data_IF_732343418837
#
_entry.id   IF_732343418837
#
_cell.length_a   1.000
_cell.length_b   1.000
_cell.length_c   1.000
_cell.angle_alpha   90.00
_cell.angle_beta   90.00
_cell.angle_gamma   90.00
#
_symmetry.space_group_name_H-M   'P 1'
#
loop_
_entity.id
_entity.type
_entity.pdbx_description
1 polymer ?
#
# COMPACT_ATOMS: atom_id res chain seq x y z
N UNK A 1 -19.87 9.54 27.77
CA UNK A 1 -18.18 10.05 27.92
C UNK A 1 -17.74 8.90 27.94
N UNK A 2 -17.23 7.97 26.79
CA UNK A 2 -16.23 7.26 26.99
C UNK A 2 -16.06 6.80 25.30
N UNK A 3 -15.23 7.37 24.45
CA UNK A 3 -15.41 7.17 22.84
C UNK A 3 -14.33 5.98 22.90
N UNK A 4 -15.06 4.73 22.84
CA UNK A 4 -14.45 3.28 21.84
C UNK A 4 -13.74 3.92 20.56
N UNK A 5 -12.84 4.71 20.53
CA UNK A 5 -11.85 4.43 19.95
C UNK A 5 -11.51 3.02 18.81
N UNK A 6 -12.22 2.89 18.47
CA UNK A 6 -11.73 1.85 17.12
C UNK A 6 -10.65 1.89 17.10
N UNK A 7 -8.94 1.32 17.20
CA UNK A 7 -8.29 1.63 16.84
C UNK A 7 -8.15 0.17 16.06
N UNK A 8 -8.41 0.52 14.86
CA UNK A 8 -8.22 -0.99 13.83
C UNK A 8 -6.70 -0.24 13.18
N UNK A 9 -5.75 -0.73 13.63
CA UNK A 9 -4.64 0.03 13.03
C UNK A 9 -4.08 -1.51 12.64
N UNK A 10 -4.50 -2.09 12.46
CA UNK A 10 -4.59 -3.59 11.73
C UNK A 10 -5.02 -3.85 10.38
N UNK A 11 -4.90 -3.12 9.09
CA UNK A 11 -4.45 -3.43 8.38
C UNK A 11 -3.40 -4.55 7.56
N UNK A 12 -4.10 -5.97 7.76
CA UNK A 12 -3.29 -6.71 7.38
C UNK A 12 -1.62 -7.94 8.10
N UNK A 13 -1.92 -7.04 9.25
CA UNK A 13 -0.92 -8.14 10.02
C UNK A 13 0.13 -9.23 8.99
N UNK A 14 -0.53 -10.22 8.75
CA UNK A 14 -0.11 -10.83 7.78
C UNK A 14 1.16 -10.61 6.80
N UNK A 15 0.99 -9.49 5.85
CA UNK A 15 1.97 -9.15 5.52
C UNK A 15 3.33 -8.27 6.09
N UNK A 16 3.16 -7.81 6.61
CA UNK A 16 4.09 -6.85 8.22
C UNK A 16 4.99 -8.01 8.76
N UNK A 17 4.51 -8.86 9.50
CA UNK A 17 4.85 -9.91 9.78
C UNK A 17 5.95 -10.71 8.87
N UNK A 18 5.27 -11.05 7.57
CA UNK A 18 6.65 -11.67 6.45
C UNK A 18 7.45 -10.99 5.92
N UNK A 19 7.27 -9.96 6.00
CA UNK A 19 8.49 -8.71 5.96
C UNK A 19 9.10 -8.29 6.96
N UNK A 20 8.92 -8.02 8.29
CA UNK A 20 9.75 -7.56 8.79
C UNK A 20 10.85 -9.15 9.70
N UNK A 21 9.73 -10.56 9.66
CA UNK A 21 10.62 -11.60 9.49
C UNK A 21 11.62 -11.96 8.70
N UNK A 22 11.06 -11.73 7.61
CA UNK A 22 12.65 -11.87 6.14
C UNK A 22 13.37 -10.83 6.38
N UNK A 23 12.98 -9.79 6.39
CA UNK A 23 14.22 -8.90 7.08
C UNK A 23 15.07 -9.09 7.86
N UNK A 24 14.90 -9.28 9.17
CA UNK A 24 15.33 -9.68 10.33
C UNK A 24 16.50 -10.84 9.92
N UNK A 25 15.13 -11.84 9.41
CA UNK A 25 16.37 -13.35 9.32
C UNK A 25 17.21 -13.02 8.51
N UNK A 26 17.24 -12.06 7.23
CA UNK A 26 18.39 -11.86 5.97
C UNK A 26 19.74 -10.89 6.73
N UNK A 27 18.90 -10.08 7.85
CA UNK A 27 20.28 -9.62 8.50
C UNK A 27 20.79 -10.43 10.03
N UNK A 28 20.17 -11.17 10.69
CA UNK A 28 20.71 -12.31 11.47
C UNK A 28 21.46 -13.41 10.46
N UNK A 29 21.56 -13.39 9.22
CA UNK A 29 22.26 -14.39 8.56
C UNK A 29 23.16 -13.74 7.73
N UNK A 30 23.39 -12.28 7.72
CA UNK A 30 24.82 -11.79 7.16
C UNK A 30 25.60 -11.03 8.28
N UNK A 31 24.60 -10.67 9.61
CA UNK A 31 25.52 -10.64 10.61
C UNK A 31 26.50 -11.82 10.89
N UNK A 32 25.88 -12.93 11.52
CA UNK A 32 26.52 -14.08 11.51
C UNK A 32 27.44 -14.65 10.27
N UNK A 33 27.20 -14.53 9.15
CA UNK A 33 28.45 -14.45 8.26
C UNK A 33 29.34 -13.72 8.18
N UNK A 34 29.10 -12.65 8.29
CA UNK A 34 30.30 -11.45 8.76
C UNK A 34 31.10 -12.07 9.25
N UNK A 35 30.55 -12.51 10.71
CA UNK A 35 31.45 -12.90 12.01
C UNK A 35 31.82 -13.83 11.79
N UNK A 36 31.53 -15.14 11.07
CA UNK A 36 32.03 -16.01 10.93
C UNK A 36 33.25 -15.61 9.67
N UNK A 37 32.94 -15.29 8.65
CA UNK A 37 34.24 -14.62 7.91
C UNK A 37 35.29 -13.99 8.25
N UNK A 38 35.41 -12.89 9.36
CA UNK A 38 36.21 -12.39 10.18
C UNK A 38 36.23 -13.39 11.45
N UNK A 39 36.14 -14.52 11.75
CA UNK A 39 37.14 -15.17 12.47
C UNK A 39 37.78 -16.15 11.76
N UNK A 40 37.42 -16.23 10.28
CA UNK A 40 38.20 -17.45 9.43
C UNK A 40 39.51 -16.81 8.88
N UNK A 41 39.14 -15.47 8.74
CA UNK A 41 40.05 -14.52 8.35
C UNK A 41 41.38 -14.24 9.09
N UNK A 42 40.98 -13.67 10.37
CA UNK A 42 41.67 -12.76 11.85
C UNK A 42 42.52 -13.98 12.82
N UNK A 43 41.56 -15.13 12.79
CA UNK A 43 41.23 -16.23 14.35
C UNK A 43 42.85 -16.58 13.88
N UNK A 44 43.78 -17.13 12.97
CA UNK A 44 44.60 -17.82 13.03
C UNK A 44 46.14 -16.87 13.16
N UNK A 45 45.71 -15.64 13.35
CA UNK A 45 46.74 -14.68 13.47
C UNK A 45 46.56 -13.92 14.40
N UNK A 46 45.66 -14.45 15.24
CA UNK A 46 45.32 -13.85 16.82
C UNK A 46 46.64 -15.06 17.79
N UNK A 47 47.86 -14.87 18.47
CA UNK A 47 48.59 -15.31 18.89
C UNK A 47 47.69 -15.01 20.41
N UNK A 48 47.71 -16.48 21.07
CA UNK A 48 46.76 -16.90 22.39
C UNK A 48 45.41 -16.85 22.02
N UNK A 49 45.14 -17.12 21.14
CA UNK A 49 43.37 -17.75 20.99
C UNK A 49 42.52 -16.54 21.22
N UNK A 50 41.32 -16.91 21.30
CA UNK A 50 40.08 -15.87 21.12
C UNK A 50 39.50 -15.60 22.72
N UNK A 51 40.25 -14.77 23.48
CA UNK A 51 39.88 -15.29 25.00
C UNK A 51 38.01 -14.20 24.88
N UNK A 52 37.64 -15.28 26.35
CA UNK A 52 36.27 -15.17 26.48
C UNK A 52 35.57 -13.22 26.59
N UNK A 53 36.22 -12.20 26.98
CA UNK A 53 35.80 -11.08 27.04
C UNK A 53 35.72 -11.08 25.27
N UNK A 54 36.82 -11.12 24.24
CA UNK A 54 36.55 -10.49 23.39
C UNK A 54 35.09 -11.42 22.31
N UNK A 55 34.88 -12.57 22.93
CA UNK A 55 33.55 -13.00 22.43
C UNK A 55 32.05 -12.34 22.96
N UNK A 56 32.72 -11.81 24.24
CA UNK A 56 31.81 -11.40 24.84
C UNK A 56 31.09 -10.01 24.66
N UNK A 57 32.00 -9.13 23.57
CA UNK A 57 31.51 -7.93 23.62
C UNK A 57 31.32 -8.04 21.77
N UNK A 58 31.86 -9.21 21.05
CA UNK A 58 31.18 -9.18 19.82
C UNK A 58 29.99 -9.81 19.65
N UNK A 59 29.63 -10.47 20.96
CA UNK A 59 27.77 -10.94 21.23
C UNK A 59 27.02 -9.59 21.37
N UNK A 60 27.63 -8.81 22.89
CA UNK A 60 27.06 -7.71 22.75
C UNK A 60 26.70 -6.88 21.42
N UNK A 61 27.99 -6.49 20.53
CA UNK A 61 27.78 -5.63 19.59
C UNK A 61 26.35 -6.13 18.39
N UNK A 62 26.59 -7.90 18.37
CA UNK A 62 25.68 -8.34 17.43
C UNK A 62 24.47 -8.09 17.83
N UNK A 63 24.09 -8.51 19.09
CA UNK A 63 23.11 -7.86 20.14
C UNK A 63 22.43 -6.63 19.83
N UNK A 64 23.08 -5.64 19.44
CA UNK A 64 22.75 -4.16 19.61
C UNK A 64 22.29 -4.06 18.30
N UNK A 65 23.27 -4.85 17.19
CA UNK A 65 23.01 -4.25 15.65
C UNK A 65 21.65 -5.41 15.35
N UNK A 66 21.51 -6.62 15.94
CA UNK A 66 20.04 -7.40 15.68
C UNK A 66 18.82 -5.78 15.62
N UNK A 67 18.97 -5.92 17.22
CA UNK A 67 17.93 -4.60 18.10
C UNK A 67 17.91 -3.80 17.26
N UNK A 68 18.78 -2.92 16.61
CA UNK A 68 18.88 -1.90 15.25
C UNK A 68 17.92 -1.85 14.30
N UNK A 69 18.50 -2.97 13.57
CA UNK A 69 17.74 -3.80 12.38
C UNK A 69 16.21 -4.28 12.52
N UNK A 70 16.28 -4.65 13.76
CA UNK A 70 15.03 -5.17 14.08
C UNK A 70 13.52 -3.78 14.12
N UNK A 71 14.52 -3.10 14.80
CA UNK A 71 13.71 -1.70 14.98
C UNK A 71 13.37 -1.05 13.35
N UNK A 72 14.04 -0.24 13.03
CA UNK A 72 14.22 -0.01 11.50
C UNK A 72 13.17 -0.60 10.52
N UNK A 73 13.57 -1.80 10.59
CA UNK A 73 12.49 -2.88 9.73
C UNK A 73 11.25 -2.84 10.04
N UNK A 74 10.40 -2.93 11.55
CA UNK A 74 9.88 -2.62 11.78
C UNK A 74 8.98 -1.28 11.24
N UNK A 75 10.20 -0.27 11.70
CA UNK A 75 9.51 0.91 11.72
C UNK A 75 8.84 1.46 9.89
N UNK A 76 9.84 0.42 9.23
CA UNK A 76 9.62 0.32 7.62
C UNK A 76 8.22 -0.02 6.99
N UNK A 77 8.38 -1.19 7.61
CA UNK A 77 6.97 -2.34 7.57
C UNK A 77 5.78 -1.53 7.99
N UNK A 78 5.26 -0.68 8.94
CA UNK A 78 4.21 0.36 9.41
C UNK A 78 4.47 1.39 8.10
N UNK A 79 5.48 1.59 7.44
CA UNK A 79 5.13 3.27 6.47
C UNK A 79 4.53 2.19 4.94
N UNK A 80 4.61 0.80 4.89
CA UNK A 80 4.04 0.37 3.84
C UNK A 80 2.69 -0.16 3.57
N UNK A 81 2.26 -0.15 5.32
CA UNK A 81 1.02 -1.29 5.72
C UNK A 81 -0.13 -0.08 5.04
N UNK A 82 0.08 1.30 5.42
CA UNK A 82 -0.90 2.16 5.30
C UNK A 82 -1.52 2.35 4.19
N UNK A 83 0.08 3.03 2.99
CA UNK A 83 -0.84 3.31 1.80
C UNK A 83 -1.07 2.14 0.84
N UNK A 84 -0.43 0.99 1.39
CA UNK A 84 -1.19 -0.27 0.47
C UNK A 84 -2.62 -0.58 0.61
N UNK A 85 -3.19 -0.59 1.87
CA UNK A 85 -4.43 -0.08 2.10
C UNK A 85 -5.37 0.52 1.77
N UNK A 86 -4.43 2.07 1.40
CA UNK A 86 -5.31 3.11 0.38
C UNK A 86 -5.40 2.82 -1.15
N UNK A 87 -4.36 2.19 -1.44
CA UNK A 87 -4.38 1.56 -2.68
C UNK A 87 -5.38 0.17 -2.82
N UNK A 88 -5.41 -0.56 -2.46
CA UNK A 88 -6.76 -1.68 -1.79
C UNK A 88 -8.37 -1.19 -1.89
N UNK A 89 -8.37 -0.44 -1.40
CA UNK A 89 -9.41 -0.03 -1.35
C UNK A 89 -9.61 1.51 -2.11
N UNK A 90 -8.96 1.89 -2.76
CA UNK A 90 -8.84 3.04 -4.23
C UNK A 90 -10.13 1.61 -5.08
N UNK A 91 -8.82 0.42 -5.19
CA UNK A 91 -9.49 -0.39 -6.14
C UNK A 91 -10.50 -0.94 -6.20
N UNK A 92 -11.18 -1.10 -4.92
CA UNK A 92 -12.19 -1.95 -4.33
C UNK A 92 -13.31 -0.87 -4.88
N UNK A 93 -13.19 0.40 -4.41
CA UNK A 93 -14.30 1.70 -5.04
C UNK A 93 -14.50 2.23 -6.60
N UNK A 94 -13.15 1.99 -7.30
CA UNK A 94 -13.04 1.82 -8.99
C UNK A 94 -13.56 0.62 -9.22
N UNK A 95 -13.58 -0.40 -8.47
CA UNK A 95 -13.98 -1.64 -9.14
C UNK A 95 -15.82 -1.49 -8.78
N UNK A 96 -16.84 -0.72 -8.28
CA UNK A 96 -17.52 -0.74 -7.65
C UNK A 96 -18.35 0.89 -8.89
N UNK A 97 -17.59 1.21 -9.43
CA UNK A 97 -17.71 1.99 -10.12
C UNK A 97 -17.44 3.86 -10.12
N UNK A 98 -16.89 4.12 -8.87
CA UNK A 98 -16.39 5.68 -8.49
C UNK A 98 -15.09 6.15 -9.46
N UNK A 99 -15.50 6.71 -10.16
CA UNK A 99 -14.54 7.12 -11.09
C UNK A 99 -14.11 8.64 -10.35
N UNK A 100 -14.57 9.11 -9.41
CA UNK A 100 -14.40 11.07 -8.79
C UNK A 100 -13.51 10.77 -7.94
N UNK A 101 -13.46 9.99 -6.81
CA UNK A 101 -12.70 10.21 -6.21
C UNK A 101 -11.02 10.05 -6.35
N UNK A 102 -9.98 10.91 -5.71
CA UNK A 102 -8.75 10.25 -5.80
C UNK A 102 -8.22 9.24 -4.46
N UNK A 103 -6.71 9.09 -4.83
CA UNK A 103 -6.11 8.41 -4.15
C UNK A 103 -4.89 9.31 -3.84
N UNK A 104 -5.13 10.04 -2.69
CA UNK A 104 -3.95 10.49 -1.46
C UNK A 104 -3.16 9.83 -0.70
N UNK A 105 -2.31 9.70 -0.81
CA UNK A 105 -1.24 9.45 0.22
C UNK A 105 -0.21 10.42 1.18
N UNK A 106 0.02 10.17 2.48
CA UNK A 106 0.70 10.85 3.24
C UNK A 106 1.92 10.95 2.65
N UNK A 107 2.90 12.44 2.81
CA UNK A 107 3.91 12.54 2.09
C UNK A 107 4.99 12.04 2.51
N UNK A 108 5.06 11.61 3.70
CA UNK A 108 6.15 10.64 4.29
C UNK A 108 5.53 9.25 3.95
N UNK A 109 4.83 8.46 3.11
CA UNK A 109 4.53 7.06 2.56
C UNK A 109 5.45 6.89 1.29
N UNK A 110 5.55 5.50 1.24
CA UNK A 110 6.06 4.79 -0.24
C UNK A 110 4.52 5.13 -1.07
N UNK A 111 4.95 4.52 -2.21
CA UNK A 111 3.87 4.26 -3.52
C UNK A 111 3.38 5.81 -3.79
N UNK A 112 3.61 6.66 -3.89
CA UNK A 112 3.49 8.19 -4.98
C UNK A 112 3.31 8.00 -6.15
N UNK A 113 4.55 7.28 -6.73
CA UNK A 113 4.21 7.47 -8.22
C UNK A 113 3.14 6.54 -8.53
N UNK A 114 3.17 5.33 -7.68
CA UNK A 114 1.61 4.46 -8.01
C UNK A 114 0.24 5.51 -7.70
N UNK A 115 0.28 6.04 -6.82
CA UNK A 115 -0.82 7.05 -6.59
C UNK A 115 -1.34 8.02 -7.80
N UNK A 116 -0.06 8.18 -8.49
CA UNK A 116 0.06 9.49 -9.31
C UNK A 116 -0.50 8.21 -10.82
N UNK A 117 -0.15 7.62 -10.86
CA UNK A 117 -0.11 6.64 -11.90
C UNK A 117 -1.41 5.59 -11.92
N UNK A 118 -2.33 6.21 -10.68
CA UNK A 118 -3.20 5.84 -11.05
C UNK A 118 -4.51 6.74 -10.75
N UNK A 119 -4.21 7.59 -10.23
CA UNK A 119 -5.07 9.22 -10.99
C UNK A 119 -5.59 9.35 -11.66
N UNK A 120 -4.08 9.16 -12.58
CA UNK A 120 -4.25 9.73 -13.94
C UNK A 120 -4.63 8.99 -14.72
N UNK A 121 -4.89 7.07 -14.63
CA UNK A 121 -5.74 6.78 -15.49
C UNK A 121 -6.76 6.33 -14.86
N UNK A 122 -7.26 6.46 -13.95
CA UNK A 122 -9.31 6.60 -13.77
C UNK A 122 -8.94 7.76 -13.97
N UNK A 123 -8.62 9.21 -14.48
CA UNK A 123 -9.02 10.44 -14.87
C UNK A 123 -9.23 10.24 -16.56
N UNK A 124 -8.26 9.52 -16.62
CA UNK A 124 -8.24 9.00 -18.30
C UNK A 124 -9.55 8.29 -18.82
N UNK A 125 -9.88 7.34 -17.91
CA UNK A 125 -11.15 6.68 -18.11
C UNK A 125 -12.54 7.24 -17.48
N UNK A 126 -12.52 8.45 -16.46
CA UNK A 126 -13.71 9.27 -16.35
C UNK A 126 -13.78 9.97 -17.57
N UNK A 127 -12.54 10.22 -18.60
CA UNK A 127 -13.18 11.31 -19.54
C UNK A 127 -13.14 10.76 -20.80
N UNK A 128 -13.33 9.15 -20.75
CA UNK A 128 -13.79 8.28 -21.69
C UNK A 128 -15.20 8.60 -21.59
N UNK A 129 -15.73 8.14 -20.41
CA UNK A 129 -17.01 7.81 -19.81
C UNK A 129 -17.82 8.45 -20.35
N UNK A 130 -17.43 10.36 -19.65
CA UNK A 130 -17.85 11.65 -19.93
C UNK A 130 -18.00 11.45 -21.38
N UNK A 131 -17.22 11.38 -22.26
CA UNK A 131 -17.23 11.18 -24.05
C UNK A 131 -18.62 10.50 -24.26
N UNK A 132 -18.86 9.02 -23.92
CA UNK A 132 -19.88 8.18 -24.26
C UNK A 132 -21.16 8.99 -24.06
N UNK A 133 -21.60 9.39 -22.57
CA UNK A 133 -22.57 10.09 -21.52
C UNK A 133 -22.83 11.52 -22.76
N UNK A 134 -21.75 11.83 -23.52
CA UNK A 134 -22.24 12.88 -24.60
C UNK A 134 -22.20 13.02 -25.43
N UNK A 135 -21.91 11.48 -25.71
CA UNK A 135 -22.88 10.59 -27.58
C UNK A 135 -23.92 10.19 -27.56
N UNK A 136 -24.40 9.31 -25.99
CA UNK A 136 -25.36 9.38 -25.95
C UNK A 136 -26.13 10.19 -26.11
N UNK A 137 -26.24 10.54 -25.24
CA UNK A 137 -26.90 12.30 -25.15
C UNK A 137 -27.37 12.92 -26.67
N UNK A 138 -26.51 13.00 -27.69
CA UNK A 138 -26.75 13.49 -29.10
C UNK A 138 -27.72 12.49 -29.76
N UNK A 139 -27.32 11.06 -29.56
CA UNK A 139 -27.94 9.74 -29.77
C UNK A 139 -29.77 10.11 -29.71
N UNK A 140 -29.75 10.34 -28.26
CA UNK A 140 -31.18 10.63 -27.60
C UNK A 140 -32.05 11.45 -28.42
N UNK A 141 -31.00 12.84 -28.71
CA UNK A 141 -32.15 13.74 -29.42
C UNK A 141 -32.58 13.34 -30.84
N UNK A 142 -31.99 12.33 -31.65
CA UNK A 142 -32.49 11.88 -32.88
C UNK A 142 -33.22 10.47 -32.95
N UNK A 143 -33.44 10.05 -31.23
CA UNK A 143 -34.08 8.44 -31.85
C UNK A 143 -35.72 8.75 -30.91
N UNK A 144 -36.55 7.76 -31.63
CA UNK A 144 -37.67 7.74 -31.16
C UNK A 144 -37.99 7.27 -29.43
N UNK A 145 -38.27 7.59 -28.71
CA UNK A 145 -38.66 6.82 -27.51
C UNK A 145 -39.02 5.65 -27.23
N UNK A 146 -40.15 5.27 -28.16
CA UNK A 146 -40.33 3.96 -28.42
C UNK A 146 -40.08 3.08 -29.00
N UNK A 147 -38.59 3.39 -29.52
CA UNK A 147 -38.04 2.47 -30.85
C UNK A 147 -37.02 1.48 -29.74
N UNK A 148 -37.09 0.55 -30.42
CA UNK A 148 -35.52 -0.47 -30.24
C UNK A 148 -34.33 0.38 -29.76
N UNK A 149 -34.12 1.39 -30.24
CA UNK A 149 -32.86 2.06 -30.10
C UNK A 149 -33.29 2.92 -28.88
N UNK A 150 -34.31 3.20 -28.56
CA UNK A 150 -34.43 4.14 -27.54
C UNK A 150 -34.09 3.74 -26.23
N UNK A 151 -35.05 1.88 -26.37
CA UNK A 151 -34.99 1.42 -25.05
C UNK A 151 -33.33 0.76 -24.71
N UNK A 152 -32.69 1.11 -25.83
CA UNK A 152 -31.51 0.44 -25.28
C UNK A 152 -30.06 1.56 -25.38
N UNK A 153 -30.87 3.21 -25.51
CA UNK A 153 -30.23 3.77 -24.93
C UNK A 153 -30.56 4.07 -23.25
N UNK A 154 -31.59 4.07 -23.41
CA UNK A 154 -32.19 4.28 -21.88
C UNK A 154 -31.42 2.76 -20.85
N UNK A 155 -31.06 2.10 -21.55
CA UNK A 155 -30.54 0.87 -20.44
C UNK A 155 -28.67 1.49 -20.50
N UNK A 156 -28.71 1.81 -21.37
CA UNK A 156 -26.84 2.27 -21.67
C UNK A 156 -26.37 3.65 -20.38
N UNK A 157 -27.77 4.10 -20.66
CA UNK A 157 -27.63 5.17 -19.73
C UNK A 157 -27.38 4.64 -17.90
N UNK A 158 -28.18 3.77 -17.73
CA UNK A 158 -28.52 3.28 -16.31
C UNK A 158 -27.00 2.41 -16.03
N UNK A 159 -26.59 2.07 -16.94
CA UNK A 159 -25.20 1.60 -16.82
C UNK A 159 -23.79 2.63 -16.60
N UNK A 160 -23.65 3.73 -17.39
CA UNK A 160 -23.23 4.54 -17.09
C UNK A 160 -23.26 5.62 -15.99
N UNK A 161 -24.44 5.53 -15.62
CA UNK A 161 -24.51 6.31 -13.82
C UNK A 161 -24.59 5.52 -12.93
N UNK A 162 -24.27 3.81 -13.03
CA UNK A 162 -23.37 3.25 -12.19
C UNK A 162 -21.99 3.63 -11.72
N UNK A 163 -21.14 3.77 -13.02
CA UNK A 163 -19.76 4.08 -13.33
C UNK A 163 -19.52 5.56 -12.88
N UNK A 164 -20.95 6.18 -12.71
CA UNK A 164 -20.83 7.45 -12.62
C UNK A 164 -20.80 8.02 -10.80
N UNK A 165 -21.60 7.04 -10.26
CA UNK A 165 -22.07 7.08 -8.77
C UNK A 165 -20.97 7.67 -8.35
N UNK A 166 -21.64 8.73 -8.17
CA UNK A 166 -21.22 9.28 -6.43
C UNK A 166 -20.29 8.82 -5.40
N UNK A 167 -19.12 9.87 -4.86
CA UNK A 167 -18.58 8.34 -4.16
C UNK A 167 -19.48 7.69 -3.06
N UNK A 168 -19.37 6.83 -2.33
CA UNK A 168 -20.03 5.99 -1.28
C UNK A 168 -19.51 6.82 -0.01
N UNK A 169 -20.57 8.13 0.41
CA UNK A 169 -20.25 8.77 1.46
C UNK A 169 -19.05 7.76 2.79
N UNK A 170 -17.74 8.12 2.25
CA UNK A 170 -16.75 8.28 3.49
C UNK A 170 -17.51 8.23 4.47
N UNK A 171 -18.00 6.82 5.31
CA UNK A 171 -17.95 7.49 6.96
C UNK A 171 -16.35 7.83 7.34
N UNK A 172 -16.44 9.38 7.80
CA UNK A 172 -15.33 10.29 8.16
C UNK A 172 -14.23 9.35 8.54
N UNK A 173 -13.60 8.76 8.29
CA UNK A 173 -11.88 8.53 8.97
C UNK A 173 -10.75 9.74 8.90
N UNK A 174 -11.17 11.16 9.05
CA UNK A 174 -10.40 12.10 9.76
C UNK A 174 -8.89 11.37 9.24
N UNK A 175 -8.14 12.25 8.73
CA UNK A 175 -6.87 12.07 9.02
C UNK A 175 -6.26 13.09 9.92
N UNK A 176 -5.45 12.24 10.75
CA UNK A 176 -5.30 13.41 11.74
C UNK A 176 -4.13 14.31 11.54
N UNK A 177 -3.60 15.51 11.23
CA UNK A 177 -2.07 16.59 11.48
C UNK A 177 -1.16 16.15 12.08
#
# INVERSE_FOLDING_TARGET
MAEERRHQLFVNKQFQYRYVLLTVSIAIILVNALTVIGILLYGPHIKGGIAWYHTAILAAIEVILLLTVFYFSARESHRLAGPMFAISRRLERLGSGDLYSRLKLRQGDHFHEIAETLNDNVGMLRQRVETIEALVATLDHHADPDSEAGQTLARLRGELEHLATAPPQDSGIDAPQ
#
